data_IF_560152396766
#
_entry.id   IF_560152396766
#
_cell.length_a   1.000
_cell.length_b   1.000
_cell.length_c   1.000
_cell.angle_alpha   90.00
_cell.angle_beta   90.00
_cell.angle_gamma   90.00
#
_symmetry.space_group_name_H-M   'P 1'
#
loop_
_entity.id
_entity.type
_entity.pdbx_description
1 polymer ?
#
# COMPACT_ATOMS: atom_id res chain seq x y z
N UNK A 1 9.83 -28.98 23.34
CA UNK A 1 9.37 -27.89 22.58
C UNK A 1 8.06 -27.49 23.21
N UNK A 2 7.85 -26.51 24.58
CA UNK A 2 6.40 -26.92 24.99
C UNK A 2 5.94 -25.62 25.60
N UNK A 3 5.35 -24.84 24.99
CA UNK A 3 4.91 -23.40 24.90
C UNK A 3 3.00 -23.75 25.69
N UNK A 4 3.16 -22.91 26.59
CA UNK A 4 1.48 -23.39 27.14
C UNK A 4 0.16 -22.53 25.97
N UNK A 5 -0.98 -23.17 25.59
CA UNK A 5 -1.89 -22.73 25.07
C UNK A 5 -2.15 -21.15 25.21
N UNK A 6 -1.84 -20.71 26.48
CA UNK A 6 -2.38 -18.86 26.82
C UNK A 6 -1.03 -17.95 26.66
N UNK A 7 -0.06 -19.04 26.15
CA UNK A 7 1.07 -18.46 25.57
C UNK A 7 1.40 -17.49 24.47
N UNK A 8 0.74 -18.97 23.45
CA UNK A 8 0.42 -18.36 22.25
C UNK A 8 -0.95 -17.55 22.01
N UNK A 9 -1.95 -17.52 23.28
CA UNK A 9 -2.79 -16.30 22.53
C UNK A 9 -2.62 -15.53 22.91
N UNK A 10 -1.69 -15.25 24.28
CA UNK A 10 -1.19 -13.92 24.62
C UNK A 10 -0.46 -12.86 23.49
N UNK A 11 0.46 -13.90 22.80
CA UNK A 11 1.69 -13.21 21.80
C UNK A 11 0.86 -12.60 20.44
N UNK A 12 -0.23 -13.66 20.31
CA UNK A 12 -0.82 -13.54 19.49
C UNK A 12 -2.06 -12.27 19.39
N UNK A 13 -2.71 -11.99 20.85
CA UNK A 13 -3.69 -11.10 20.76
C UNK A 13 -2.44 -9.83 20.78
N UNK A 14 -1.20 -9.59 21.84
CA UNK A 14 -0.70 -8.44 21.40
C UNK A 14 -0.17 -8.17 20.07
N UNK A 15 0.45 -9.17 19.24
CA UNK A 15 0.80 -8.86 17.96
C UNK A 15 -0.40 -8.28 17.03
N UNK A 16 -1.42 -8.72 16.91
CA UNK A 16 -2.29 -8.21 16.56
C UNK A 16 -2.66 -6.90 16.75
N UNK A 17 -3.15 -6.19 17.90
CA UNK A 17 -3.38 -5.39 18.52
C UNK A 17 -2.16 -4.16 18.08
N UNK A 18 -0.80 -4.56 17.43
CA UNK A 18 0.42 -3.97 17.53
C UNK A 18 0.14 -4.03 15.75
N UNK A 19 -0.26 -4.92 15.37
CA UNK A 19 -0.21 -4.59 13.75
C UNK A 19 -1.29 -3.63 13.13
N UNK A 20 -2.32 -3.90 14.04
CA UNK A 20 -3.47 -3.10 13.92
C UNK A 20 -3.89 -1.93 14.04
N UNK A 21 -3.07 -1.46 15.15
CA UNK A 21 -2.86 0.18 15.57
C UNK A 21 -2.10 0.90 14.76
N UNK A 22 -1.10 0.24 14.02
CA UNK A 22 -0.55 1.34 13.00
C UNK A 22 0.16 2.76 13.39
N UNK A 23 0.38 2.58 14.91
CA UNK A 23 0.96 3.80 15.48
C UNK A 23 2.34 4.43 15.55
N UNK A 24 3.12 3.66 14.71
CA UNK A 24 4.15 4.34 14.25
C UNK A 24 4.44 4.52 12.66
N UNK A 25 3.33 4.15 12.06
CA UNK A 25 3.33 4.93 10.80
C UNK A 25 3.06 6.35 10.24
N UNK A 26 4.16 7.62 10.23
CA UNK A 26 4.22 8.30 10.13
C UNK A 26 4.18 9.26 8.58
N UNK A 27 3.95 10.45 8.22
CA UNK A 27 4.07 10.75 6.55
C UNK A 27 4.66 10.25 6.03
N UNK A 28 6.39 10.12 6.56
CA UNK A 28 7.25 9.92 5.46
C UNK A 28 7.33 8.50 5.49
N UNK A 29 6.99 7.45 6.33
CA UNK A 29 6.86 5.75 5.79
C UNK A 29 5.53 5.98 5.12
N UNK A 30 4.21 6.47 5.36
CA UNK A 30 3.54 6.72 4.32
C UNK A 30 3.61 6.59 3.14
N UNK A 31 3.97 8.31 2.57
CA UNK A 31 4.52 8.32 1.60
C UNK A 31 5.60 7.03 0.33
N UNK A 32 6.47 6.90 1.14
CA UNK A 32 7.58 5.48 0.52
C UNK A 32 6.95 4.68 0.87
N UNK A 33 6.19 4.14 1.37
CA UNK A 33 5.20 3.00 0.82
C UNK A 33 3.85 2.92 -0.15
N UNK A 34 3.68 3.86 -0.37
CA UNK A 34 2.13 4.48 -1.10
C UNK A 34 3.06 4.39 -2.64
N UNK A 35 3.83 5.62 -2.61
CA UNK A 35 4.84 5.18 -4.22
C UNK A 35 4.66 3.77 -4.80
N UNK A 36 5.17 2.68 -3.89
CA UNK A 36 5.38 1.85 -4.79
C UNK A 36 4.02 1.52 -4.75
N UNK A 37 2.99 1.19 -3.83
CA UNK A 37 1.77 0.44 -3.92
C UNK A 37 0.83 0.87 -5.18
N UNK A 38 1.16 2.47 -5.48
CA UNK A 38 0.62 3.01 -6.76
C UNK A 38 1.07 2.40 -7.61
N UNK A 39 2.27 2.39 -8.04
CA UNK A 39 3.38 1.88 -9.00
C UNK A 39 2.84 0.44 -9.46
N UNK A 40 2.45 -0.74 -8.45
CA UNK A 40 1.72 -1.65 -8.92
C UNK A 40 0.39 -1.33 -10.11
N UNK A 41 -0.63 -1.01 -9.40
CA UNK A 41 -1.99 -0.49 -9.84
C UNK A 41 -1.61 -0.38 -11.25
N UNK A 42 -0.26 0.99 -11.68
CA UNK A 42 -0.09 1.25 -13.07
C UNK A 42 0.63 -0.03 -13.70
N UNK A 43 1.57 -1.15 -13.31
CA UNK A 43 1.80 -2.36 -14.03
C UNK A 43 1.12 -3.00 -14.87
N UNK A 44 -0.03 -3.29 -13.51
CA UNK A 44 -0.99 -4.44 -13.66
C UNK A 44 -1.92 -3.91 -15.23
N UNK A 45 -2.11 -2.67 -15.19
CA UNK A 45 -3.25 -1.99 -16.18
C UNK A 45 -2.23 -1.91 -16.98
N UNK A 46 -0.84 -1.93 -17.34
CA UNK A 46 0.13 -2.05 -18.69
C UNK A 46 0.58 -3.61 -18.87
N UNK A 47 -0.08 -4.50 -18.06
CA UNK A 47 0.06 -5.67 -18.57
C UNK A 47 -0.79 -6.60 -18.70
N UNK A 48 -1.59 -6.76 -18.13
CA UNK A 48 -3.12 -7.16 -17.91
C UNK A 48 -3.70 -7.17 -19.52
N UNK A 49 -4.37 -8.87 -19.77
CA UNK A 49 -5.05 -9.01 -20.89
C UNK A 49 -6.40 -8.34 -21.07
N UNK A 50 -6.86 -7.26 -20.91
CA UNK A 50 -7.90 -6.55 -20.74
C UNK A 50 -8.51 -6.56 -22.13
N UNK A 51 -9.68 -7.33 -22.55
CA UNK A 51 -10.79 -7.25 -23.73
C UNK A 51 -11.88 -6.45 -23.56
N UNK A 52 -12.55 -6.12 -22.10
CA UNK A 52 -14.22 -5.69 -22.04
C UNK A 52 -13.26 -3.78 -22.13
N UNK A 53 -14.07 -3.27 -23.04
CA UNK A 53 -13.77 -1.46 -22.75
C UNK A 53 -13.73 -0.67 -21.84
N UNK A 54 -15.20 -1.12 -21.18
CA UNK A 54 -15.17 -0.31 -19.61
C UNK A 54 -14.07 -0.61 -18.48
N UNK A 55 -13.49 -1.73 -19.01
CA UNK A 55 -12.56 -2.01 -17.99
C UNK A 55 -10.92 -1.33 -18.48
N UNK A 56 -10.97 -1.35 -20.11
CA UNK A 56 -9.67 -0.81 -20.60
C UNK A 56 -9.64 0.69 -20.11
N UNK A 57 -10.70 1.82 -20.25
CA UNK A 57 -10.88 3.08 -20.26
C UNK A 57 -10.83 2.93 -18.47
N UNK A 58 -11.36 1.96 -17.53
CA UNK A 58 -10.97 2.55 -16.34
C UNK A 58 -9.15 2.22 -15.52
N UNK A 59 -8.73 1.48 -16.64
CA UNK A 59 -7.05 1.51 -16.78
C UNK A 59 -6.51 2.20 -16.97
N UNK A 60 -6.52 2.87 -18.00
CA UNK A 60 -6.43 4.42 -18.55
C UNK A 60 -6.87 5.53 -17.45
N UNK A 61 -7.53 5.49 -16.52
CA UNK A 61 -8.10 6.27 -15.73
C UNK A 61 -7.32 6.40 -14.53
N UNK A 62 -7.19 5.17 -13.75
CA UNK A 62 -6.10 4.74 -12.76
C UNK A 62 -4.73 5.31 -13.28
N UNK A 63 -4.46 4.58 -14.32
CA UNK A 63 -2.86 4.96 -14.51
C UNK A 63 -2.71 6.67 -14.40
N UNK A 64 -3.26 7.44 -15.01
CA UNK A 64 -3.44 8.67 -14.89
C UNK A 64 -3.39 9.34 -13.54
N UNK A 65 -4.63 8.59 -13.11
CA UNK A 65 -4.92 9.11 -11.50
C UNK A 65 -3.90 9.24 -10.68
N UNK A 66 -2.89 7.50 -10.64
CA UNK A 66 -1.79 6.86 -9.72
C UNK A 66 -0.35 8.03 -10.37
N UNK A 67 -0.17 8.16 -11.25
CA UNK A 67 0.98 9.30 -12.24
C UNK A 67 1.07 10.58 -11.05
N UNK A 68 -0.25 11.16 -10.96
CA UNK A 68 -0.50 12.25 -10.43
C UNK A 68 -0.41 11.92 -9.02
N UNK A 69 -0.60 11.09 -8.43
CA UNK A 69 -0.44 11.29 -6.91
C UNK A 69 0.78 10.50 -6.65
N UNK A 70 1.82 9.79 -7.97
CA UNK A 70 3.01 9.82 -7.34
C UNK A 70 3.76 11.18 -7.37
N UNK A 71 3.76 12.05 -8.16
CA UNK A 71 4.61 12.88 -8.05
C UNK A 71 4.01 13.93 -7.41
N UNK A 72 2.74 13.89 -6.44
CA UNK A 72 2.17 14.36 -5.31
C UNK A 72 3.22 13.79 -3.84
N UNK A 73 2.79 12.57 -4.23
CA UNK A 73 3.96 12.53 -2.99
C UNK A 73 5.14 12.58 -2.98
N UNK A 74 6.04 11.97 -3.94
CA UNK A 74 7.61 12.81 -4.08
C UNK A 74 7.91 14.27 -3.67
N UNK A 75 6.95 15.22 -4.40
CA UNK A 75 6.77 16.67 -4.07
C UNK A 75 6.94 16.75 -2.26
N UNK A 76 5.93 16.30 -1.43
CA UNK A 76 5.88 16.02 -1.10
C UNK A 76 7.03 15.62 0.42
N UNK A 77 7.26 13.92 -0.35
CA UNK A 77 8.46 13.42 0.47
C UNK A 77 10.01 14.09 0.43
N UNK A 78 10.28 15.08 -0.80
CA UNK A 78 11.24 15.79 -0.92
C UNK A 78 11.10 17.03 -0.03
N UNK A 79 10.47 17.32 0.44
CA UNK A 79 9.92 18.74 1.37
C UNK A 79 10.11 18.04 3.23
N UNK A 80 9.98 17.05 3.00
CA UNK A 80 10.15 16.34 4.58
C UNK A 80 11.60 15.58 4.88
N UNK A 81 12.44 15.46 3.93
CA UNK A 81 13.77 15.13 3.65
C UNK A 81 14.49 16.44 4.10
#
# INVERSE_FOLDING_TARGET
>A
MGGAPHECAAVFFATFAAIRSQAFVGNEQFLRSMIPHHSIAIKTCERAAIDDPETEELCDQIVKAQREEIAQMRDILDRLD
#
